data_IF_251973865240
#
_entry.id   IF_251973865240
#
_cell.length_a   1.000
_cell.length_b   1.000
_cell.length_c   1.000
_cell.angle_alpha   90.00
_cell.angle_beta   90.00
_cell.angle_gamma   90.00
#
_symmetry.space_group_name_H-M   'P 1'
#
loop_
_entity.id
_entity.type
_entity.pdbx_description
1 polymer ?
2 non-polymer ?
3 non-polymer ?
4 non-polymer ?
5 water ?
#
# COMPACT_ATOMS: atom_id res chain seq x y z
N UNK A 11 -4.74 26.03 11.10
CA UNK A 11 -4.24 26.08 9.69
C UNK A 11 -3.30 24.91 9.38
N UNK A 12 -3.34 24.45 8.14
CA UNK A 12 -2.73 23.18 7.74
C UNK A 12 -2.30 23.21 6.26
N UNK A 13 -1.05 22.75 5.95
CA UNK A 13 -0.55 22.86 4.58
C UNK A 13 -1.30 22.01 3.58
N UNK A 14 -1.17 22.37 2.31
CA UNK A 14 -1.96 21.80 1.21
C UNK A 14 -1.60 20.33 0.96
N UNK A 15 -0.30 20.07 0.81
CA UNK A 15 0.20 18.74 0.48
C UNK A 15 0.36 17.88 1.71
N UNK A 16 0.00 16.60 1.61
CA UNK A 16 0.19 15.69 2.72
C UNK A 16 1.66 15.53 3.12
N UNK A 17 2.58 15.70 2.17
CA UNK A 17 4.00 15.59 2.49
C UNK A 17 4.57 16.79 3.25
N UNK A 18 3.79 17.86 3.42
CA UNK A 18 4.20 19.01 4.25
C UNK A 18 3.63 18.99 5.67
N UNK A 19 3.03 17.88 6.07
CA UNK A 19 2.41 17.82 7.39
C UNK A 19 2.46 16.41 7.94
N UNK A 20 2.64 16.28 9.25
CA UNK A 20 2.66 14.96 9.87
C UNK A 20 1.26 14.38 9.89
N UNK A 21 1.13 13.12 9.47
CA UNK A 21 -0.13 12.40 9.60
C UNK A 21 0.14 11.16 10.43
N UNK A 22 -0.27 11.16 11.70
CA UNK A 22 0.01 10.03 12.59
C UNK A 22 -0.88 8.82 12.32
N UNK A 23 -0.51 7.71 12.93
CA UNK A 23 -1.20 6.43 12.72
C UNK A 23 -2.64 6.46 13.25
N UNK A 24 -2.79 6.99 14.45
CA UNK A 24 -4.08 7.04 15.13
C UNK A 24 -4.55 8.48 15.22
N UNK A 25 -5.85 8.69 15.04
CA UNK A 25 -6.37 10.06 14.97
C UNK A 25 -7.78 10.13 15.53
N UNK A 26 -8.39 11.31 15.44
CA UNK A 26 -9.64 11.61 16.14
C UNK A 26 -10.94 11.62 15.33
N UNK A 27 -10.86 11.15 14.07
CA UNK A 27 -11.89 11.35 13.04
C UNK A 27 -12.06 10.13 12.14
N UNK A 28 -11.99 8.95 12.78
CA UNK A 28 -11.97 7.68 12.04
C UNK A 28 -13.27 7.40 11.32
N UNK A 29 -14.39 7.77 11.94
CA UNK A 29 -15.72 7.57 11.35
C UNK A 29 -15.84 8.39 10.10
N UNK A 30 -15.37 9.63 10.17
CA UNK A 30 -15.51 10.54 9.05
C UNK A 30 -14.59 10.18 7.92
N UNK A 31 -13.33 9.90 8.24
CA UNK A 31 -12.36 9.55 7.20
C UNK A 31 -12.77 8.23 6.52
N UNK A 32 -13.27 7.28 7.29
CA UNK A 32 -13.73 6.00 6.70
C UNK A 32 -14.86 6.16 5.71
N UNK A 33 -15.82 7.02 6.03
CA UNK A 33 -16.91 7.29 5.11
C UNK A 33 -16.43 7.94 3.81
N UNK A 34 -15.54 8.93 3.91
CA UNK A 34 -14.92 9.54 2.72
C UNK A 34 -14.09 8.55 1.90
N UNK A 35 -13.39 7.68 2.58
CA UNK A 35 -12.61 6.64 1.90
C UNK A 35 -13.45 5.59 1.16
N UNK A 36 -14.67 5.32 1.65
CA UNK A 36 -15.62 4.48 0.93
C UNK A 36 -15.99 5.17 -0.39
N UNK A 37 -16.34 6.46 -0.33
CA UNK A 37 -16.64 7.18 -1.56
C UNK A 37 -15.45 7.24 -2.55
N UNK A 38 -14.24 7.38 -2.03
CA UNK A 38 -13.05 7.38 -2.88
C UNK A 38 -12.86 6.02 -3.57
N UNK A 39 -13.04 4.97 -2.80
CA UNK A 39 -12.82 3.63 -3.31
C UNK A 39 -13.83 3.34 -4.40
N UNK A 40 -15.08 3.67 -4.12
CA UNK A 40 -16.17 3.50 -5.11
C UNK A 40 -15.93 4.31 -6.38
N UNK A 41 -15.45 5.53 -6.25
CA UNK A 41 -15.03 6.30 -7.39
C UNK A 41 -13.97 5.58 -8.24
N UNK A 42 -12.96 5.01 -7.61
CA UNK A 42 -11.92 4.26 -8.34
C UNK A 42 -12.50 3.05 -9.05
N UNK A 43 -13.46 2.37 -8.42
CA UNK A 43 -14.14 1.24 -9.07
C UNK A 43 -14.87 1.64 -10.33
N UNK A 44 -15.32 2.89 -10.41
CA UNK A 44 -16.00 3.39 -11.60
C UNK A 44 -15.07 4.11 -12.60
N UNK A 45 -13.77 4.00 -12.39
CA UNK A 45 -12.76 4.72 -13.19
C UNK A 45 -12.72 6.22 -13.01
N UNK A 46 -13.30 6.74 -11.92
CA UNK A 46 -13.43 8.19 -11.67
C UNK A 46 -12.23 8.63 -10.85
N UNK A 47 -11.09 8.75 -11.51
CA UNK A 47 -9.79 8.98 -10.86
C UNK A 47 -9.67 10.35 -10.15
N UNK A 48 -10.23 11.40 -10.73
CA UNK A 48 -10.24 12.74 -10.12
C UNK A 48 -10.98 12.74 -8.79
N UNK A 49 -12.20 12.20 -8.82
CA UNK A 49 -13.06 12.10 -7.64
C UNK A 49 -12.43 11.20 -6.57
N UNK A 50 -11.80 10.10 -6.97
CA UNK A 50 -10.99 9.28 -6.03
C UNK A 50 -9.97 10.13 -5.26
N UNK A 51 -9.15 10.88 -5.99
CA UNK A 51 -8.10 11.70 -5.38
C UNK A 51 -8.70 12.79 -4.44
N UNK A 52 -9.81 13.40 -4.85
CA UNK A 52 -10.47 14.45 -4.07
C UNK A 52 -10.97 13.93 -2.73
N UNK A 53 -11.61 12.75 -2.74
CA UNK A 53 -12.09 12.17 -1.49
C UNK A 53 -10.92 11.71 -0.64
N UNK A 54 -9.89 11.12 -1.26
CA UNK A 54 -8.68 10.69 -0.50
C UNK A 54 -8.00 11.85 0.23
N UNK A 55 -7.82 12.94 -0.49
CA UNK A 55 -7.26 14.16 0.10
C UNK A 55 -8.06 14.71 1.27
N UNK A 56 -9.38 14.76 1.14
CA UNK A 56 -10.24 15.23 2.23
C UNK A 56 -10.15 14.31 3.45
N UNK A 57 -10.17 12.99 3.21
CA UNK A 57 -10.00 12.06 4.34
C UNK A 57 -8.65 12.32 5.03
N UNK A 58 -7.60 12.55 4.26
CA UNK A 58 -6.28 12.72 4.86
C UNK A 58 -6.14 14.04 5.63
N UNK A 59 -6.97 15.04 5.29
CA UNK A 59 -7.04 16.26 6.11
C UNK A 59 -7.58 15.96 7.52
N UNK A 60 -8.68 15.24 7.58
CA UNK A 60 -9.26 14.86 8.86
C UNK A 60 -8.28 14.03 9.71
N UNK A 61 -7.46 13.20 9.07
CA UNK A 61 -6.46 12.40 9.81
C UNK A 61 -5.39 13.22 10.48
N UNK A 62 -5.07 14.37 9.88
CA UNK A 62 -4.07 15.28 10.41
C UNK A 62 -4.60 16.27 11.44
N UNK A 63 -5.92 16.34 11.68
CA UNK A 63 -6.45 17.27 12.67
C UNK A 63 -6.13 16.84 14.10
N UNK A 64 -5.94 17.82 14.99
CA UNK A 64 -5.56 17.45 16.34
C UNK A 64 -6.72 17.04 17.23
N UNK A 65 -7.97 17.30 16.82
CA UNK A 65 -9.15 17.09 17.66
C UNK A 65 -10.28 16.49 16.85
N UNK A 66 -11.30 15.89 17.50
CA UNK A 66 -12.42 15.40 16.72
C UNK A 66 -13.19 16.57 16.11
N UNK A 67 -13.76 16.36 14.93
CA UNK A 67 -14.75 17.25 14.34
C UNK A 67 -16.12 16.88 14.91
N UNK A 68 -16.63 17.75 15.79
CA UNK A 68 -17.92 17.59 16.43
C UNK A 68 -19.04 18.41 15.74
N UNK A 69 -18.66 19.56 15.20
CA UNK A 69 -19.61 20.48 14.61
C UNK A 69 -19.07 20.93 13.26
N UNK A 70 -19.95 21.35 12.35
CA UNK A 70 -19.53 21.77 10.99
C UNK A 70 -18.65 23.02 10.93
N UNK A 71 -18.69 23.85 11.97
CA UNK A 71 -17.80 25.01 12.05
C UNK A 71 -16.34 24.68 12.08
N UNK A 72 -15.95 23.48 12.58
CA UNK A 72 -14.60 22.99 12.60
C UNK A 72 -13.95 22.81 11.22
N UNK A 73 -14.72 22.65 10.17
CA UNK A 73 -14.24 22.57 8.78
C UNK A 73 -13.57 23.85 8.21
N UNK A 74 -13.88 24.97 8.85
CA UNK A 74 -13.46 26.24 8.40
C UNK A 74 -11.98 26.34 8.19
N UNK A 75 -11.66 26.85 7.01
CA UNK A 75 -10.28 27.14 6.58
C UNK A 75 -9.37 25.94 6.31
N UNK A 76 -9.95 24.81 5.87
CA UNK A 76 -9.17 23.60 5.54
C UNK A 76 -8.99 23.47 4.02
N UNK A 77 -7.77 23.10 3.56
CA UNK A 77 -7.59 22.88 2.13
C UNK A 77 -8.27 21.60 1.66
N UNK A 78 -8.40 21.42 0.36
CA UNK A 78 -8.97 20.20 -0.22
C UNK A 78 -10.24 19.73 0.49
N UNK A 79 -11.12 20.65 0.87
CA UNK A 79 -12.38 20.24 1.52
C UNK A 79 -13.54 20.93 0.84
N UNK A 80 -13.83 20.45 -0.37
CA UNK A 80 -14.88 21.01 -1.21
C UNK A 80 -16.29 20.69 -0.75
N UNK A 81 -17.26 21.12 -1.56
CA UNK A 81 -18.69 21.04 -1.21
C UNK A 81 -19.15 19.61 -0.95
N UNK A 82 -18.73 18.69 -1.80
CA UNK A 82 -19.19 17.30 -1.69
C UNK A 82 -18.69 16.66 -0.39
N UNK A 83 -17.39 16.76 -0.11
CA UNK A 83 -16.87 16.12 1.13
C UNK A 83 -17.48 16.78 2.37
N UNK A 84 -17.63 18.11 2.34
CA UNK A 84 -18.34 18.86 3.39
C UNK A 84 -19.76 18.35 3.65
N UNK A 85 -20.50 18.13 2.57
CA UNK A 85 -21.86 17.59 2.64
C UNK A 85 -21.91 16.25 3.34
N UNK A 86 -20.93 15.38 3.03
CA UNK A 86 -20.86 14.06 3.63
C UNK A 86 -20.70 14.17 5.15
N UNK A 87 -19.73 14.97 5.57
CA UNK A 87 -19.43 15.16 6.99
C UNK A 87 -20.65 15.79 7.68
N UNK A 88 -21.26 16.78 7.04
CA UNK A 88 -22.48 17.42 7.58
C UNK A 88 -23.56 16.41 7.96
N UNK A 89 -23.86 15.46 7.06
CA UNK A 89 -24.94 14.50 7.32
C UNK A 89 -24.55 13.50 8.40
N UNK A 90 -23.26 13.13 8.44
CA UNK A 90 -22.74 12.27 9.50
C UNK A 90 -22.87 12.93 10.88
N UNK A 91 -22.52 14.21 10.96
CA UNK A 91 -22.65 14.99 12.21
C UNK A 91 -24.08 15.20 12.69
N UNK A 92 -24.98 15.48 11.75
CA UNK A 92 -26.38 15.81 12.05
C UNK A 92 -27.25 14.59 12.19
N UNK A 93 -27.03 13.59 11.34
CA UNK A 93 -27.89 12.41 11.26
C UNK A 93 -27.25 11.08 11.65
N UNK A 94 -25.94 11.06 11.92
CA UNK A 94 -25.23 9.83 12.28
C UNK A 94 -24.97 8.90 11.10
N UNK A 95 -25.42 9.29 9.91
CA UNK A 95 -25.31 8.45 8.73
C UNK A 95 -25.36 9.34 7.49
N UNK A 96 -24.68 8.91 6.43
CA UNK A 96 -24.71 9.61 5.15
C UNK A 96 -25.40 8.69 4.16
N UNK A 97 -26.46 9.19 3.50
CA UNK A 97 -27.25 8.38 2.55
C UNK A 97 -26.44 7.79 1.41
N UNK A 98 -25.62 8.65 0.82
CA UNK A 98 -24.81 8.28 -0.33
C UNK A 98 -23.84 7.16 0.05
N UNK A 99 -23.23 7.25 1.25
CA UNK A 99 -22.31 6.22 1.73
C UNK A 99 -23.04 4.90 1.97
N UNK A 100 -24.20 4.95 2.63
CA UNK A 100 -24.94 3.74 2.90
C UNK A 100 -25.40 3.03 1.63
N UNK A 101 -25.80 3.82 0.61
CA UNK A 101 -26.26 3.24 -0.64
C UNK A 101 -25.07 2.57 -1.35
N UNK A 102 -23.89 3.18 -1.28
CA UNK A 102 -22.68 2.56 -1.85
C UNK A 102 -22.38 1.24 -1.15
N UNK A 103 -22.36 1.25 0.19
CA UNK A 103 -22.15 0.04 0.97
C UNK A 103 -23.08 -1.10 0.62
N UNK A 104 -24.35 -0.78 0.36
CA UNK A 104 -25.36 -1.78 0.12
C UNK A 104 -25.36 -2.24 -1.34
N UNK A 105 -24.72 -1.49 -2.24
CA UNK A 105 -24.83 -1.80 -3.67
C UNK A 105 -24.07 -3.04 -4.11
N UNK A 106 -24.68 -3.77 -5.03
CA UNK A 106 -24.08 -5.00 -5.49
C UNK A 106 -22.78 -4.71 -6.25
N UNK A 107 -22.79 -3.62 -7.01
CA UNK A 107 -21.57 -3.19 -7.75
C UNK A 107 -20.39 -2.99 -6.80
N UNK A 108 -20.60 -2.22 -5.75
CA UNK A 108 -19.52 -1.93 -4.80
C UNK A 108 -19.08 -3.19 -4.09
N UNK A 109 -20.04 -3.96 -3.57
CA UNK A 109 -19.72 -5.19 -2.84
C UNK A 109 -18.93 -6.18 -3.71
N UNK A 110 -19.30 -6.31 -4.99
CA UNK A 110 -18.64 -7.25 -5.88
C UNK A 110 -17.25 -6.75 -6.30
N UNK A 111 -17.13 -5.44 -6.56
CA UNK A 111 -15.83 -4.87 -6.93
C UNK A 111 -14.87 -4.98 -5.74
N UNK A 112 -15.39 -4.77 -4.54
CA UNK A 112 -14.54 -4.92 -3.34
C UNK A 112 -14.14 -6.38 -3.21
N UNK A 113 -15.09 -7.30 -3.36
CA UNK A 113 -14.80 -8.75 -3.30
C UNK A 113 -13.69 -9.15 -4.26
N UNK A 114 -13.87 -8.79 -5.53
CA UNK A 114 -12.91 -9.20 -6.57
C UNK A 114 -11.55 -8.50 -6.42
N UNK A 115 -11.56 -7.19 -6.23
CA UNK A 115 -10.29 -6.46 -6.21
C UNK A 115 -9.43 -6.83 -4.99
N UNK A 116 -10.06 -7.34 -3.95
CA UNK A 116 -9.33 -7.80 -2.77
C UNK A 116 -8.44 -9.01 -3.08
N UNK A 117 -8.88 -9.82 -4.02
CA UNK A 117 -8.17 -11.05 -4.39
C UNK A 117 -6.77 -10.72 -4.92
N UNK A 118 -5.79 -11.48 -4.43
CA UNK A 118 -4.41 -11.40 -4.94
C UNK A 118 -4.38 -11.50 -6.46
N UNK A 119 -3.77 -10.50 -7.10
CA UNK A 119 -3.62 -10.45 -8.58
C UNK A 119 -4.76 -9.85 -9.38
N UNK A 120 -5.78 -9.33 -8.70
CA UNK A 120 -6.94 -8.77 -9.37
C UNK A 120 -6.99 -7.26 -9.15
N UNK A 121 -6.88 -6.50 -10.23
CA UNK A 121 -7.09 -5.05 -10.18
C UNK A 121 -8.49 -4.61 -10.61
N UNK A 122 -8.70 -3.31 -10.63
CA UNK A 122 -9.98 -2.76 -10.99
C UNK A 122 -10.43 -3.14 -12.40
N UNK A 123 -9.53 -3.10 -13.39
CA UNK A 123 -9.97 -3.39 -14.77
C UNK A 123 -10.40 -4.86 -14.94
N UNK A 124 -9.72 -5.76 -14.26
CA UNK A 124 -10.11 -7.16 -14.27
C UNK A 124 -11.42 -7.36 -13.52
N UNK A 125 -11.52 -6.78 -12.32
CA UNK A 125 -12.76 -6.90 -11.51
C UNK A 125 -13.97 -6.38 -12.29
N UNK A 126 -13.81 -5.22 -12.94
CA UNK A 126 -14.90 -4.62 -13.70
C UNK A 126 -15.30 -5.51 -14.88
N UNK A 127 -14.31 -6.10 -15.51
CA UNK A 127 -14.59 -6.97 -16.66
C UNK A 127 -15.42 -8.15 -16.22
N UNK A 128 -15.03 -8.77 -15.11
CA UNK A 128 -15.75 -9.90 -14.57
C UNK A 128 -17.16 -9.50 -14.17
N UNK A 129 -17.32 -8.32 -13.58
CA UNK A 129 -18.65 -7.79 -13.17
C UNK A 129 -19.56 -7.66 -14.39
N UNK A 130 -19.02 -7.06 -15.43
CA UNK A 130 -19.75 -6.83 -16.66
C UNK A 130 -20.17 -8.14 -17.31
N UNK A 131 -19.35 -9.17 -17.16
CA UNK A 131 -19.61 -10.51 -17.67
C UNK A 131 -20.53 -11.37 -16.82
N UNK A 132 -21.03 -10.83 -15.72
CA UNK A 132 -22.02 -11.48 -14.89
C UNK A 132 -21.47 -12.28 -13.73
N UNK A 133 -20.17 -12.17 -13.45
CA UNK A 133 -19.61 -12.90 -12.32
C UNK A 133 -19.84 -12.06 -11.05
N UNK A 134 -20.21 -12.77 -9.98
CA UNK A 134 -20.54 -12.11 -8.68
C UNK A 134 -19.83 -12.67 -7.47
N UNK A 135 -19.60 -13.98 -7.42
CA UNK A 135 -19.08 -14.59 -6.23
C UNK A 135 -17.75 -15.26 -6.48
N UNK A 136 -17.11 -15.68 -5.41
CA UNK A 136 -15.83 -16.39 -5.55
C UNK A 136 -16.07 -17.77 -6.19
N UNK A 137 -17.20 -18.39 -5.89
CA UNK A 137 -17.53 -19.64 -6.55
C UNK A 137 -17.73 -19.47 -8.08
N UNK A 138 -18.33 -18.35 -8.48
CA UNK A 138 -18.46 -18.03 -9.90
C UNK A 138 -17.08 -18.03 -10.55
N UNK A 139 -16.07 -17.46 -9.87
CA UNK A 139 -14.72 -17.42 -10.42
C UNK A 139 -14.12 -18.82 -10.52
N UNK A 140 -14.28 -19.63 -9.48
CA UNK A 140 -13.80 -21.02 -9.51
C UNK A 140 -14.45 -21.90 -10.55
N UNK A 141 -15.67 -21.55 -10.96
CA UNK A 141 -16.35 -22.26 -12.07
C UNK A 141 -15.78 -21.89 -13.43
N UNK A 142 -14.97 -20.82 -13.50
CA UNK A 142 -14.38 -20.35 -14.78
C UNK A 142 -12.88 -20.24 -14.70
N UNK A 143 -12.21 -21.36 -14.40
CA UNK A 143 -10.76 -21.24 -14.16
C UNK A 143 -9.95 -20.81 -15.39
N UNK A 144 -10.45 -21.03 -16.60
CA UNK A 144 -9.83 -20.49 -17.79
C UNK A 144 -9.76 -18.94 -17.84
N UNK A 145 -10.58 -18.26 -17.05
CA UNK A 145 -10.58 -16.80 -16.96
C UNK A 145 -9.53 -16.26 -15.96
N UNK A 146 -8.87 -17.14 -15.21
CA UNK A 146 -7.97 -16.75 -14.11
C UNK A 146 -6.51 -16.95 -14.47
N UNK A 147 -5.67 -16.02 -14.03
CA UNK A 147 -4.23 -16.22 -14.07
C UNK A 147 -3.80 -17.16 -12.92
N UNK A 148 -2.58 -17.69 -13.01
CA UNK A 148 -2.11 -18.59 -11.96
C UNK A 148 -2.03 -17.83 -10.63
N UNK A 149 -1.68 -16.54 -10.66
CA UNK A 149 -1.65 -15.71 -9.47
C UNK A 149 -3.05 -15.60 -8.84
N UNK A 150 -4.03 -15.36 -9.69
CA UNK A 150 -5.43 -15.26 -9.21
C UNK A 150 -5.95 -16.60 -8.69
N UNK A 151 -5.56 -17.71 -9.33
CA UNK A 151 -5.89 -19.03 -8.82
C UNK A 151 -5.37 -19.20 -7.39
N UNK A 152 -4.13 -18.75 -7.19
CA UNK A 152 -3.50 -18.86 -5.88
C UNK A 152 -4.22 -17.96 -4.86
N UNK A 153 -4.57 -16.76 -5.28
CA UNK A 153 -5.33 -15.84 -4.46
C UNK A 153 -6.66 -16.43 -4.04
N UNK A 154 -7.33 -17.15 -4.95
CA UNK A 154 -8.60 -17.81 -4.61
C UNK A 154 -8.44 -18.98 -3.68
N UNK A 155 -7.42 -19.80 -3.93
CA UNK A 155 -7.07 -20.93 -3.07
C UNK A 155 -6.88 -20.51 -1.60
N UNK A 156 -6.28 -19.36 -1.37
CA UNK A 156 -5.95 -18.91 -0.04
C UNK A 156 -6.75 -17.69 0.38
N UNK A 157 -7.93 -17.48 -0.17
CA UNK A 157 -8.59 -16.21 0.04
C UNK A 157 -8.97 -15.95 1.49
N UNK A 158 -9.38 -16.98 2.21
CA UNK A 158 -9.79 -16.73 3.59
C UNK A 158 -8.60 -16.20 4.42
N UNK A 159 -7.50 -16.89 4.32
CA UNK A 159 -6.26 -16.44 5.01
C UNK A 159 -5.79 -15.06 4.53
N UNK A 160 -5.85 -14.82 3.22
CA UNK A 160 -5.41 -13.54 2.71
C UNK A 160 -6.34 -12.36 3.03
N UNK A 161 -7.58 -12.65 3.46
CA UNK A 161 -8.56 -11.68 3.95
C UNK A 161 -8.40 -11.38 5.44
N UNK A 162 -7.63 -12.22 6.13
CA UNK A 162 -7.38 -12.10 7.57
C UNK A 162 -6.24 -11.11 7.75
N UNK A 163 -6.44 -10.03 8.56
CA UNK A 163 -5.36 -9.05 8.69
C UNK A 163 -4.08 -9.68 9.17
N UNK A 164 -2.98 -9.25 8.56
CA UNK A 164 -1.66 -9.69 8.97
C UNK A 164 -1.32 -8.90 10.21
N UNK A 165 -0.73 -9.58 11.19
CA UNK A 165 -0.43 -9.02 12.50
C UNK A 165 1.05 -8.76 12.68
N UNK A 166 1.40 -7.86 13.60
CA UNK A 166 2.80 -7.60 13.91
C UNK A 166 3.57 -8.89 14.26
N UNK A 167 2.94 -9.77 15.03
CA UNK A 167 3.54 -11.07 15.40
C UNK A 167 3.88 -11.91 14.17
N UNK A 168 3.02 -11.83 13.15
CA UNK A 168 3.29 -12.50 11.88
C UNK A 168 4.49 -11.86 11.19
N UNK A 169 4.54 -10.53 11.19
CA UNK A 169 5.66 -9.80 10.56
C UNK A 169 7.00 -10.16 11.18
N UNK A 170 7.01 -10.23 12.50
CA UNK A 170 8.23 -10.57 13.19
C UNK A 170 8.71 -11.98 12.82
N UNK A 171 7.80 -12.95 12.75
CA UNK A 171 8.18 -14.31 12.37
C UNK A 171 8.67 -14.34 10.92
N UNK A 172 7.99 -13.61 10.03
CA UNK A 172 8.39 -13.61 8.62
C UNK A 172 9.73 -12.94 8.39
N UNK A 173 9.96 -11.83 9.08
CA UNK A 173 11.23 -11.13 8.96
C UNK A 173 12.37 -12.02 9.41
N UNK A 174 12.13 -12.83 10.43
CA UNK A 174 13.17 -13.75 10.89
C UNK A 174 13.55 -14.80 9.81
N UNK A 175 12.55 -15.41 9.15
CA UNK A 175 12.87 -16.43 8.13
C UNK A 175 13.49 -15.75 6.90
N UNK A 176 13.04 -14.54 6.55
CA UNK A 176 13.59 -13.84 5.39
C UNK A 176 15.03 -13.39 5.69
N UNK A 177 15.23 -12.85 6.89
CA UNK A 177 16.60 -12.47 7.30
C UNK A 177 17.55 -13.67 7.35
N UNK A 178 17.07 -14.82 7.83
CA UNK A 178 17.91 -16.02 7.89
C UNK A 178 18.29 -16.47 6.49
N UNK A 179 17.30 -16.56 5.59
CA UNK A 179 17.57 -16.97 4.20
C UNK A 179 18.51 -16.00 3.47
N UNK A 180 18.28 -14.71 3.64
CA UNK A 180 19.11 -13.68 3.03
C UNK A 180 20.57 -13.79 3.55
N UNK A 181 20.71 -13.89 4.88
CA UNK A 181 22.04 -13.99 5.53
C UNK A 181 22.83 -15.24 5.16
N UNK A 182 22.13 -16.35 5.00
CA UNK A 182 22.77 -17.60 4.57
C UNK A 182 23.15 -17.60 3.09
N UNK A 183 22.35 -16.92 2.26
CA UNK A 183 22.63 -16.82 0.83
C UNK A 183 23.79 -15.85 0.58
N UNK A 184 23.82 -14.74 1.31
CA UNK A 184 24.84 -13.71 1.10
C UNK A 184 25.12 -12.94 2.39
N UNK A 185 26.16 -13.36 3.15
CA UNK A 185 26.56 -12.57 4.32
C UNK A 185 26.73 -11.09 3.94
N UNK A 186 26.30 -10.20 4.83
CA UNK A 186 26.33 -8.75 4.57
C UNK A 186 25.07 -8.18 3.95
N UNK A 187 24.27 -9.03 3.27
CA UNK A 187 23.01 -8.56 2.68
C UNK A 187 22.06 -8.18 3.80
N UNK A 188 21.22 -7.19 3.54
CA UNK A 188 20.31 -6.66 4.54
C UNK A 188 18.84 -6.80 4.10
N UNK A 189 17.95 -6.83 5.09
CA UNK A 189 16.50 -6.90 4.90
C UNK A 189 15.92 -5.74 5.70
N UNK A 190 15.10 -4.92 5.06
CA UNK A 190 14.42 -3.80 5.71
C UNK A 190 12.91 -3.94 5.55
N UNK A 191 12.20 -3.96 6.67
CA UNK A 191 10.74 -3.91 6.66
C UNK A 191 10.28 -2.56 6.14
N UNK A 192 9.38 -2.56 5.16
CA UNK A 192 8.84 -1.32 4.61
C UNK A 192 7.31 -1.39 4.68
N UNK A 193 6.59 -0.70 3.80
CA UNK A 193 5.13 -0.69 3.79
C UNK A 193 4.54 -0.15 5.07
N UNK A 194 3.29 -0.51 5.33
CA UNK A 194 2.57 0.03 6.45
C UNK A 194 3.17 -0.32 7.79
N UNK A 195 3.75 -1.50 7.92
CA UNK A 195 4.34 -1.87 9.19
C UNK A 195 5.52 -0.97 9.60
N UNK A 196 6.24 -0.47 8.60
CA UNK A 196 7.30 0.50 8.88
C UNK A 196 6.67 1.81 9.41
N UNK A 197 5.52 2.16 8.88
CA UNK A 197 4.80 3.38 9.34
C UNK A 197 4.12 3.21 10.73
N UNK A 198 4.30 2.05 11.36
CA UNK A 198 3.78 1.79 12.69
C UNK A 198 2.45 1.07 12.74
N UNK A 199 1.86 0.71 11.62
CA UNK A 199 0.59 -0.02 11.61
C UNK A 199 0.68 -1.32 12.40
N UNK A 200 -0.43 -1.67 13.03
CA UNK A 200 -0.53 -2.88 13.81
C UNK A 200 -0.97 -4.06 12.95
N UNK A 201 -1.56 -3.78 11.80
CA UNK A 201 -2.04 -4.80 10.91
C UNK A 201 -1.87 -4.35 9.48
N UNK A 202 -2.00 -5.29 8.56
CA UNK A 202 -1.75 -5.05 7.16
C UNK A 202 -2.33 -6.12 6.26
N UNK A 203 -2.27 -5.92 4.96
CA UNK A 203 -2.76 -6.93 4.04
C UNK A 203 -1.64 -7.85 3.51
N UNK A 204 -0.41 -7.42 3.75
CA UNK A 204 0.81 -8.13 3.33
C UNK A 204 1.98 -7.66 4.17
N UNK A 205 3.18 -8.16 3.89
CA UNK A 205 4.40 -7.69 4.51
C UNK A 205 5.31 -7.34 3.33
N UNK A 206 5.90 -6.16 3.42
CA UNK A 206 6.79 -5.61 2.40
C UNK A 206 8.24 -5.55 2.91
N UNK A 207 9.16 -6.15 2.18
CA UNK A 207 10.60 -6.14 2.54
C UNK A 207 11.41 -5.63 1.34
N UNK A 208 12.44 -4.86 1.65
CA UNK A 208 13.40 -4.33 0.71
C UNK A 208 14.77 -4.91 1.08
N UNK A 209 15.42 -5.49 0.09
CA UNK A 209 16.67 -6.23 0.24
C UNK A 209 17.73 -5.51 -0.56
N UNK A 210 18.91 -5.33 0.04
CA UNK A 210 20.08 -4.80 -0.66
C UNK A 210 21.38 -5.33 -0.06
N UNK A 211 22.49 -4.84 -0.61
CA UNK A 211 23.82 -5.14 -0.09
C UNK A 211 24.69 -3.87 -0.26
N UNK A 212 25.59 -3.56 0.69
CA UNK A 212 26.32 -2.28 0.63
C UNK A 212 27.30 -2.11 -0.55
N UNK A 213 27.79 -3.21 -1.12
CA UNK A 213 28.55 -3.18 -2.36
C UNK A 213 27.66 -3.35 -3.57
N UNK A 214 27.54 -2.29 -4.37
CA UNK A 214 26.72 -2.30 -5.58
C UNK A 214 27.05 -3.49 -6.49
N UNK A 215 26.02 -4.23 -6.89
CA UNK A 215 26.15 -5.41 -7.73
C UNK A 215 26.22 -6.73 -6.99
N UNK A 216 26.54 -6.73 -5.70
CA UNK A 216 26.59 -7.98 -4.94
C UNK A 216 25.20 -8.58 -4.74
N UNK A 217 24.16 -7.76 -4.94
CA UNK A 217 22.76 -8.18 -4.89
C UNK A 217 22.28 -8.98 -6.12
N UNK A 218 23.12 -9.07 -7.17
CA UNK A 218 22.73 -9.79 -8.37
C UNK A 218 22.53 -11.26 -8.07
N UNK A 219 21.40 -11.82 -8.47
CA UNK A 219 21.11 -13.26 -8.26
C UNK A 219 20.85 -13.68 -6.82
N UNK A 220 20.64 -12.71 -5.94
CA UNK A 220 20.43 -13.01 -4.54
C UNK A 220 19.01 -13.53 -4.36
N UNK A 221 18.04 -12.88 -4.97
CA UNK A 221 16.64 -13.26 -4.71
C UNK A 221 16.31 -14.71 -5.04
N UNK A 222 16.71 -15.21 -6.23
CA UNK A 222 16.46 -16.62 -6.48
C UNK A 222 17.10 -17.57 -5.46
N UNK A 223 18.25 -17.20 -4.87
CA UNK A 223 18.84 -18.03 -3.83
C UNK A 223 18.05 -17.99 -2.55
N UNK A 224 17.57 -16.81 -2.19
CA UNK A 224 16.66 -16.60 -1.04
C UNK A 224 15.40 -17.45 -1.21
N UNK A 225 14.80 -17.39 -2.38
CA UNK A 225 13.59 -18.17 -2.65
C UNK A 225 13.82 -19.68 -2.61
N UNK A 226 14.97 -20.15 -3.10
CA UNK A 226 15.25 -21.59 -3.02
C UNK A 226 15.28 -22.07 -1.58
N UNK A 227 16.00 -21.31 -0.76
CA UNK A 227 16.09 -21.56 0.66
C UNK A 227 14.71 -21.59 1.32
N UNK A 228 13.89 -20.57 1.07
CA UNK A 228 12.56 -20.52 1.64
C UNK A 228 11.65 -21.66 1.15
N UNK A 229 11.76 -21.97 -0.13
CA UNK A 229 10.99 -23.09 -0.70
C UNK A 229 11.37 -24.43 -0.05
N UNK A 230 12.66 -24.66 0.16
CA UNK A 230 13.11 -25.93 0.75
C UNK A 230 12.72 -26.09 2.23
N UNK A 231 12.32 -25.00 2.88
CA UNK A 231 11.78 -25.08 4.24
C UNK A 231 10.28 -25.22 4.31
N UNK A 232 9.60 -25.34 3.18
CA UNK A 232 8.17 -25.51 3.20
C UNK A 232 7.40 -24.23 3.40
N UNK A 233 8.07 -23.09 3.28
CA UNK A 233 7.50 -21.81 3.62
C UNK A 233 6.80 -21.08 2.47
N UNK A 234 6.88 -21.61 1.25
CA UNK A 234 6.35 -20.91 0.08
C UNK A 234 5.19 -21.69 -0.50
N UNK A 235 4.05 -21.00 -0.61
CA UNK A 235 2.90 -21.52 -1.33
C UNK A 235 2.82 -21.08 -2.79
N UNK A 236 3.23 -19.87 -3.03
CA UNK A 236 3.23 -19.33 -4.33
C UNK A 236 4.28 -18.28 -4.48
N UNK A 237 4.90 -18.25 -5.64
CA UNK A 237 5.96 -17.35 -5.92
C UNK A 237 5.93 -16.89 -7.40
N UNK A 238 6.08 -15.62 -7.66
CA UNK A 238 6.19 -15.16 -9.02
C UNK A 238 7.36 -14.21 -9.00
N UNK A 239 8.44 -14.62 -9.67
CA UNK A 239 9.69 -13.87 -9.80
C UNK A 239 9.65 -13.03 -11.07
N UNK A 240 9.87 -11.72 -10.94
CA UNK A 240 9.94 -10.82 -12.07
C UNK A 240 11.33 -10.19 -12.07
N UNK A 241 12.08 -10.41 -13.16
CA UNK A 241 13.25 -9.58 -13.49
C UNK A 241 12.71 -8.19 -13.83
N UNK A 258 12.63 -1.55 -13.69
CA UNK A 258 11.99 -1.92 -12.43
C UNK A 258 12.87 -2.89 -11.65
N UNK A 259 12.66 -2.90 -10.34
CA UNK A 259 13.45 -3.71 -9.42
C UNK A 259 13.09 -5.16 -9.60
N UNK A 260 14.06 -6.02 -9.35
CA UNK A 260 13.81 -7.43 -9.21
C UNK A 260 12.88 -7.58 -7.99
N UNK A 261 11.84 -8.39 -8.16
CA UNK A 261 10.90 -8.62 -7.08
C UNK A 261 10.24 -9.99 -7.17
N UNK A 262 9.83 -10.52 -6.02
CA UNK A 262 9.07 -11.75 -5.93
C UNK A 262 7.81 -11.42 -5.16
N UNK A 263 6.66 -11.64 -5.77
CA UNK A 263 5.38 -11.44 -5.09
C UNK A 263 4.97 -12.86 -4.66
N UNK A 264 4.86 -13.06 -3.34
CA UNK A 264 4.77 -14.41 -2.78
C UNK A 264 3.55 -14.57 -1.90
N UNK A 265 3.19 -15.82 -1.69
CA UNK A 265 2.33 -16.23 -0.58
C UNK A 265 3.17 -17.20 0.26
N UNK A 266 3.43 -16.80 1.50
CA UNK A 266 4.14 -17.66 2.46
C UNK A 266 3.18 -18.54 3.25
N UNK A 267 3.63 -19.72 3.66
CA UNK A 267 2.89 -20.59 4.56
C UNK A 267 3.55 -20.34 5.93
N UNK A 268 2.91 -19.53 6.74
CA UNK A 268 3.43 -19.16 8.09
C UNK A 268 2.98 -20.18 9.13
N UNK A 269 3.94 -20.93 9.76
CA UNK A 269 3.50 -21.85 10.81
C UNK A 269 3.01 -21.07 12.02
N UNK A 270 2.01 -21.60 12.70
CA UNK A 270 1.46 -20.98 13.89
C UNK A 270 1.22 -22.11 14.88
N UNK A 271 1.02 -21.82 16.17
CA UNK A 271 0.79 -22.92 17.12
C UNK A 271 -0.46 -23.74 16.77
N UNK A 272 -0.24 -24.98 16.31
CA UNK A 272 -1.28 -25.93 15.95
C UNK A 272 -1.88 -25.82 14.55
N UNK A 273 -1.38 -24.91 13.73
CA UNK A 273 -1.99 -24.68 12.40
C UNK A 273 -1.04 -23.84 11.51
N UNK A 274 -1.56 -23.19 10.48
CA UNK A 274 -0.71 -22.31 9.66
C UNK A 274 -1.60 -21.31 8.96
N UNK A 275 -0.98 -20.27 8.40
CA UNK A 275 -1.72 -19.18 7.77
C UNK A 275 -0.96 -18.76 6.52
N UNK A 276 -1.66 -18.66 5.38
CA UNK A 276 -1.09 -18.05 4.22
C UNK A 276 -0.99 -16.55 4.41
N UNK A 277 0.14 -15.95 4.03
CA UNK A 277 0.40 -14.51 4.18
C UNK A 277 1.11 -13.98 2.94
N UNK A 278 0.61 -12.91 2.38
CA UNK A 278 1.24 -12.27 1.26
C UNK A 278 2.53 -11.57 1.71
N UNK A 279 3.58 -11.72 0.91
CA UNK A 279 4.85 -11.08 1.17
C UNK A 279 5.43 -10.59 -0.16
N UNK A 280 5.84 -9.33 -0.20
CA UNK A 280 6.52 -8.76 -1.36
C UNK A 280 8.00 -8.63 -0.99
N UNK A 281 8.86 -9.23 -1.82
CA UNK A 281 10.30 -9.10 -1.64
C UNK A 281 10.85 -8.29 -2.81
N UNK A 282 11.50 -7.17 -2.50
CA UNK A 282 11.98 -6.27 -3.51
C UNK A 282 13.48 -6.13 -3.31
N UNK A 283 14.24 -6.30 -4.40
CA UNK A 283 15.68 -6.07 -4.35
C UNK A 283 16.04 -4.75 -5.03
N UNK A 284 16.82 -3.90 -4.34
CA UNK A 284 17.29 -2.67 -4.92
C UNK A 284 18.81 -2.55 -4.79
N UNK A 285 19.49 -2.09 -5.86
CA UNK A 285 20.90 -1.74 -5.67
C UNK A 285 21.05 -0.60 -4.69
N UNK A 286 22.13 -0.66 -3.91
CA UNK A 286 22.30 0.27 -2.78
C UNK A 286 22.26 1.75 -3.17
N UNK A 287 22.74 2.09 -4.36
CA UNK A 287 22.63 3.48 -4.87
C UNK A 287 21.18 4.00 -4.93
N UNK A 288 20.23 3.09 -5.18
CA UNK A 288 18.81 3.42 -5.30
C UNK A 288 18.02 3.15 -4.02
N UNK A 289 18.64 2.54 -3.02
CA UNK A 289 17.95 2.11 -1.80
C UNK A 289 17.12 3.23 -1.14
N UNK A 290 17.69 4.45 -0.96
CA UNK A 290 16.88 5.48 -0.30
C UNK A 290 15.56 5.83 -1.01
N UNK A 291 15.62 5.85 -2.33
CA UNK A 291 14.45 6.10 -3.18
C UNK A 291 13.45 4.96 -3.08
N UNK A 292 13.97 3.75 -3.07
CA UNK A 292 13.14 2.56 -2.97
C UNK A 292 12.46 2.47 -1.60
N UNK A 293 13.21 2.78 -0.55
CA UNK A 293 12.69 2.74 0.81
C UNK A 293 11.59 3.81 0.94
N UNK A 294 11.82 5.00 0.42
CA UNK A 294 10.81 6.08 0.48
C UNK A 294 9.52 5.70 -0.26
N UNK A 295 9.70 5.23 -1.49
CA UNK A 295 8.60 4.81 -2.35
C UNK A 295 7.79 3.66 -1.73
N UNK A 296 8.47 2.66 -1.18
CA UNK A 296 7.82 1.47 -0.64
C UNK A 296 7.26 1.64 0.78
N UNK A 297 7.63 2.70 1.47
CA UNK A 297 7.17 2.91 2.85
C UNK A 297 5.76 3.54 2.83
N UNK A 298 5.50 4.34 1.81
CA UNK A 298 4.16 4.90 1.66
C UNK A 298 3.89 6.02 2.64
N UNK A 299 2.63 6.28 2.95
CA UNK A 299 1.46 5.59 2.37
C UNK A 299 1.32 5.86 0.88
N UNK A 300 0.43 5.13 0.21
CA UNK A 300 0.20 5.37 -1.22
C UNK A 300 -0.13 6.84 -1.51
N UNK A 301 -1.06 7.41 -0.74
CA UNK A 301 -1.39 8.83 -0.87
C UNK A 301 -0.20 9.73 -0.56
N UNK A 302 0.53 9.43 0.51
CA UNK A 302 1.68 10.24 0.85
C UNK A 302 2.64 10.32 -0.34
N UNK A 303 2.91 9.16 -0.95
CA UNK A 303 3.84 9.11 -2.07
C UNK A 303 3.32 9.83 -3.30
N UNK A 304 2.04 9.68 -3.60
CA UNK A 304 1.44 10.43 -4.70
C UNK A 304 1.60 11.94 -4.49
N UNK A 305 1.36 12.38 -3.27
CA UNK A 305 1.51 13.78 -2.89
C UNK A 305 2.95 14.26 -2.93
N UNK A 306 3.87 13.44 -2.43
CA UNK A 306 5.28 13.76 -2.50
C UNK A 306 5.75 13.95 -3.95
N UNK A 307 5.31 13.07 -4.84
CA UNK A 307 5.69 13.16 -6.27
C UNK A 307 5.05 14.35 -6.97
N UNK A 308 3.80 14.64 -6.63
CA UNK A 308 3.12 15.81 -7.16
C UNK A 308 3.82 17.08 -6.66
N UNK A 309 4.13 17.12 -5.37
CA UNK A 309 4.90 18.22 -4.81
C UNK A 309 6.24 18.43 -5.52
N UNK A 310 6.97 17.33 -5.72
CA UNK A 310 8.29 17.42 -6.36
C UNK A 310 8.19 17.99 -7.78
N UNK A 311 7.20 17.52 -8.54
CA UNK A 311 7.01 17.97 -9.93
C UNK A 311 6.50 19.41 -9.98
N UNK A 312 5.39 19.65 -9.28
CA UNK A 312 4.75 20.97 -9.33
C UNK A 312 5.49 22.08 -8.61
N UNK A 313 6.03 21.82 -7.42
CA UNK A 313 6.71 22.85 -6.66
C UNK A 313 8.20 22.95 -6.96
N UNK A 314 8.87 21.84 -7.25
CA UNK A 314 10.31 21.87 -7.43
C UNK A 314 10.82 21.54 -8.82
N UNK A 315 9.94 21.13 -9.73
CA UNK A 315 10.34 20.81 -11.11
C UNK A 315 11.15 19.53 -11.26
N UNK A 316 11.05 18.63 -10.27
CA UNK A 316 11.81 17.38 -10.27
C UNK A 316 10.85 16.20 -10.35
N UNK A 317 11.30 15.12 -11.00
CA UNK A 317 10.50 13.92 -11.13
C UNK A 317 11.01 12.85 -10.17
N UNK A 318 10.20 12.52 -9.16
CA UNK A 318 10.56 11.56 -8.14
C UNK A 318 9.90 10.22 -8.43
N UNK A 319 10.68 9.14 -8.32
CA UNK A 319 10.08 7.81 -8.32
C UNK A 319 10.87 6.90 -7.37
N UNK A 320 10.56 5.61 -7.38
CA UNK A 320 11.23 4.68 -6.48
C UNK A 320 12.71 4.43 -6.81
N UNK A 321 13.16 4.85 -8.00
CA UNK A 321 14.56 4.68 -8.44
C UNK A 321 15.45 5.89 -8.31
N UNK A 322 14.86 7.07 -8.21
CA UNK A 322 15.64 8.28 -8.17
C UNK A 322 14.86 9.56 -8.24
N UNK A 323 15.61 10.65 -8.29
CA UNK A 323 15.05 11.99 -8.37
C UNK A 323 15.77 12.71 -9.51
N UNK A 324 15.00 12.98 -10.57
CA UNK A 324 15.54 13.39 -11.87
C UNK A 324 15.18 14.85 -12.14
N UNK A 325 16.16 15.63 -12.59
CA UNK A 325 15.93 17.00 -13.03
C UNK A 325 15.85 16.95 -14.55
N UNK A 326 14.64 17.12 -15.12
CA UNK A 326 14.45 16.98 -16.56
C UNK A 326 15.04 18.11 -17.42
N UNK A 327 15.28 19.28 -16.82
CA UNK A 327 15.93 20.41 -17.49
C UNK A 327 17.45 20.23 -17.60
N UNK A 328 18.06 19.70 -16.54
CA UNK A 328 19.51 19.46 -16.50
C UNK A 328 19.89 18.04 -16.94
N UNK A 329 18.92 17.13 -16.98
CA UNK A 329 19.15 15.70 -17.21
C UNK A 329 20.12 15.10 -16.17
N UNK A 330 19.82 15.32 -14.90
CA UNK A 330 20.66 14.85 -13.80
C UNK A 330 19.87 14.06 -12.77
N UNK A 331 20.52 13.11 -12.09
CA UNK A 331 19.92 12.33 -10.99
C UNK A 331 20.57 12.73 -9.67
N UNK A 332 19.74 12.93 -8.64
CA UNK A 332 20.21 13.33 -7.31
C UNK A 332 20.80 12.13 -6.58
N UNK A 333 21.99 12.30 -6.00
CA UNK A 333 22.65 11.26 -5.22
C UNK A 333 22.19 11.43 -3.77
N UNK A 334 21.52 10.41 -3.24
CA UNK A 334 20.99 10.45 -1.88
C UNK A 334 21.57 9.26 -1.14
N UNK A 335 21.97 9.47 0.12
CA UNK A 335 22.42 8.39 0.99
C UNK A 335 21.28 7.91 1.91
N UNK A 336 20.26 8.73 2.05
CA UNK A 336 19.17 8.50 3.00
C UNK A 336 17.89 9.19 2.57
N UNK A 337 16.79 8.79 3.20
CA UNK A 337 15.52 9.47 2.99
C UNK A 337 15.62 10.95 3.37
N UNK A 338 16.34 11.22 4.46
CA UNK A 338 16.55 12.58 4.96
C UNK A 338 17.15 13.50 3.87
N UNK A 339 18.12 12.98 3.12
CA UNK A 339 18.71 13.68 1.96
C UNK A 339 17.66 14.10 0.94
N UNK A 340 16.71 13.20 0.67
CA UNK A 340 15.70 13.44 -0.36
C UNK A 340 14.73 14.54 0.10
N UNK A 341 14.28 14.44 1.34
CA UNK A 341 13.41 15.48 1.90
C UNK A 341 14.10 16.84 1.85
N UNK A 342 15.34 16.89 2.32
CA UNK A 342 16.13 18.12 2.35
C UNK A 342 16.28 18.72 0.95
N UNK A 343 16.60 17.89 -0.03
CA UNK A 343 16.78 18.33 -1.42
C UNK A 343 15.50 18.90 -2.02
N UNK A 344 14.35 18.35 -1.62
CA UNK A 344 13.05 18.86 -2.04
C UNK A 344 12.55 20.04 -1.20
N UNK A 345 13.30 20.46 -0.18
CA UNK A 345 12.91 21.59 0.67
C UNK A 345 11.75 21.29 1.61
N UNK A 346 11.70 20.05 2.12
CA UNK A 346 10.64 19.60 3.01
C UNK A 346 11.24 19.24 4.36
N UNK A 347 10.54 19.57 5.45
CA UNK A 347 10.94 19.09 6.77
C UNK A 347 10.80 17.58 6.75
N UNK A 348 11.73 16.89 7.39
CA UNK A 348 11.73 15.44 7.40
C UNK A 348 10.53 14.93 8.19
N UNK A 349 9.88 13.90 7.67
CA UNK A 349 8.83 13.20 8.37
C UNK A 349 9.27 11.76 8.55
N UNK A 350 9.36 11.28 9.80
CA UNK A 350 9.62 9.86 9.97
C UNK A 350 8.46 9.01 9.43
N UNK A 351 8.69 7.71 9.21
CA UNK A 351 7.65 6.87 8.58
C UNK A 351 6.29 6.88 9.31
N UNK A 352 6.31 6.91 10.63
CA UNK A 352 5.07 6.94 11.42
C UNK A 352 4.24 8.24 11.28
N UNK A 353 4.78 9.25 10.61
CA UNK A 353 4.06 10.48 10.29
C UNK A 353 3.72 10.57 8.82
N UNK A 354 3.84 9.45 8.07
CA UNK A 354 3.51 9.44 6.65
C UNK A 354 2.19 8.70 6.40
N UNK A 355 1.30 8.70 7.40
CA UNK A 355 0.08 7.86 7.32
C UNK A 355 -1.08 8.63 6.69
N UNK A 356 -0.81 9.27 5.56
CA UNK A 356 -1.79 10.06 4.86
C UNK A 356 -2.85 9.17 4.22
X LIG B 1 1.95 -3.63 2.75
X LIG C 1 2.91 -4.94 -0.91
X LIG D 1 4.02 -0.11 -4.19
X LIG D 1 4.76 0.07 -5.39
X LIG D 1 4.65 -0.87 -6.38
X LIG D 1 3.87 -1.97 -6.23
X LIG D 1 3.15 -2.16 -5.06
X LIG D 1 3.24 -1.21 -4.04
X LIG D 1 5.49 1.07 -5.57
X LIG D 1 3.78 -2.88 -7.23
X LIG D 1 4.13 0.87 -3.09
X LIG D 1 2.82 1.55 -2.68
X LIG D 1 2.60 2.77 -3.40
X LIG D 1 3.06 1.79 -1.21
X LIG D 1 3.99 0.66 -0.76
X LIG D 1 4.57 0.16 -1.95
X LIG D 1 3.73 3.06 -1.03
X LIG D 1 3.39 -0.53 -0.02
X LIG D 1 2.25 -1.03 -0.72
X LIG D 1 1.08 -1.80 0.06
X LIG D 1 1.62 -3.00 0.81
X LIG D 1 -0.08 -1.93 -0.89
X LIG D 1 0.69 -0.65 1.11
X LIG D 1 0.73 -0.67 2.72
X LIG D 1 1.84 -1.59 3.19
X LIG D 1 0.77 0.78 3.10
X LIG D 1 -0.75 -1.18 3.11
X LIG D 1 -1.22 -2.53 3.87
X LIG D 1 -1.17 -2.20 5.33
X LIG D 1 -0.29 -3.62 3.38
X LIG D 1 -2.63 -2.67 3.33
X LIG E 1 -5.79 -4.94 -13.74
X LIG E 1 -4.67 -5.41 -12.88
X LIG E 1 -5.99 -3.48 -13.59
X LIG E 1 -5.48 -5.23 -15.16
X LIG E 1 -7.03 -5.62 -13.33
X LIG F 1 7.94 3.76 -9.48
X LIG F 1 7.63 3.85 -8.03
X LIG F 1 9.40 3.87 -9.67
X LIG F 1 7.47 2.46 -10.00
X LIG F 1 7.25 4.86 -10.19
X LIG G 1 -1.51 18.82 -12.20
X LIG G 1 -1.20 17.95 -11.05
X LIG G 1 -0.27 19.46 -12.72
X LIG G 1 -2.12 18.01 -13.28
X LIG G 1 -2.45 19.89 -11.78
X LIG H 1 -13.44 12.07 -12.69
X LIG H 1 -12.14 12.36 -13.32
X LIG H 1 -13.20 11.54 -11.33
X LIG H 1 -14.26 13.30 -12.59
X LIG H 1 -14.17 11.06 -13.49
X LIG I 1 -0.94 -17.08 -16.52
X LIG I 1 -0.88 -17.06 -15.06
X LIG I 1 -0.20 -15.90 -17.03
X LIG I 1 -2.33 -17.01 -17.01
X LIG I 1 -0.32 -18.34 -17.04
X LIG J 1 -3.09 -5.18 -3.73
X LIG J 1 -3.81 -4.22 -2.84
X LIG J 1 -1.66 -5.23 -3.33
X LIG J 1 -3.71 -6.52 -3.62
X LIG J 1 -3.18 -4.70 -5.14
X LIG K 1 -13.60 -6.15 -22.25
X LIG K 1 -12.91 -5.67 -21.03
X LIG K 1 -12.93 -7.37 -22.74
X LIG K 1 -15.01 -6.44 -21.94
X LIG K 1 -13.51 -5.09 -23.29
#
# INVERSE_FOLDING_TARGET
GSAAAPLSPAWMPAYACQRPTPLTHHNTGLSEALEILAEAAGFEGSEGRLLTFCRAASVLKALPSPVTTLSQLQGLPHFGEHSSRVVQELLEHGVCEEVERVRRSERYQTMKLFTQIFGVGVKTADRWYREGLRTLDDLREQPQKLTQQQKAGLQHHQDLSTPVLRSDVDALQQVVEEAVGQALPGATVTLTGGFRRGKLQGHDVDFLITHPKEGQEAGLLPRVMCRLQDQGLILYHQHQHSCCESPTRLAQQSHMDAFERSFCIFRLPQPGSWKAVRVDLVVAPVSQFPFALLGWTGSKLFQRELRRFSRKEKGLWLNSHGLFDPEQKTFFQAASEEDIFRHLGLEYLPPEQRNA
MN MN
MN MN
CTP N1 C2 N3 C4 C5 C6 O2 N4 C1' C2' O2' C3' C4' O4' O3' C5' O5' PA O1A O2A O3A PB O1B O2B O3B PG O1G O2G O3G
SO4 S O1 O2 O3 O4
SO4 S O1 O2 O3 O4
SO4 S O1 O2 O3 O4
SO4 S O1 O2 O3 O4
SO4 S O1 O2 O3 O4
SO4 S O1 O2 O3 O4
SO4 S O1 O2 O3 O4
#
